data_IF_143082918123
#
_entry.id   IF_143082918123
#
_cell.length_a   1.000
_cell.length_b   1.000
_cell.length_c   1.000
_cell.angle_alpha   90.00
_cell.angle_beta   90.00
_cell.angle_gamma   90.00
#
_symmetry.space_group_name_H-M   'P 1'
#
loop_
_entity.id
_entity.type
_entity.pdbx_description
1 polymer ?
#
# COMPACT_ATOMS: atom_id res chain seq x y z
N UNK A 1 20.80 -22.12 23.10
CA UNK A 1 19.63 -22.20 24.24
C UNK A 1 18.51 -21.09 22.72
N UNK A 2 17.30 -21.72 22.87
CA UNK A 2 16.26 -21.87 21.74
C UNK A 2 16.02 -21.01 21.06
N UNK A 3 16.02 -20.92 19.23
CA UNK A 3 15.25 -20.15 18.53
C UNK A 3 14.15 -20.26 19.16
N UNK A 4 13.23 -19.14 19.46
CA UNK A 4 11.74 -18.78 18.71
C UNK A 4 11.76 -17.58 17.80
N UNK A 5 12.06 -18.25 16.33
CA UNK A 5 11.73 -16.75 15.45
C UNK A 5 11.10 -15.83 15.18
N UNK A 6 10.73 -15.68 16.23
CA UNK A 6 9.67 -14.07 16.31
C UNK A 6 9.63 -13.92 17.79
N UNK A 7 10.35 -12.85 18.48
CA UNK A 7 9.88 -11.98 19.45
C UNK A 7 8.59 -11.67 19.53
N UNK A 8 8.01 -11.67 20.71
CA UNK A 8 6.91 -11.28 21.53
C UNK A 8 5.97 -9.94 20.76
N UNK A 9 7.69 -9.08 20.71
CA UNK A 9 7.76 -7.81 20.45
C UNK A 9 7.95 -7.45 18.89
N UNK A 10 8.29 -8.06 17.95
CA UNK A 10 8.75 -8.22 16.39
C UNK A 10 7.07 -8.61 16.01
N UNK A 11 6.80 -9.44 16.84
CA UNK A 11 5.03 -9.93 16.23
C UNK A 11 4.41 -8.30 16.22
N UNK A 12 4.35 -8.38 17.73
CA UNK A 12 3.94 -6.61 18.20
C UNK A 12 3.94 -5.58 16.77
N UNK A 13 4.84 -5.25 16.94
CA UNK A 13 5.64 -3.86 15.77
C UNK A 13 4.89 -4.04 14.64
N UNK A 14 4.76 -5.53 13.45
CA UNK A 14 4.52 -6.00 12.85
C UNK A 14 3.29 -5.76 12.83
N UNK A 15 2.32 -5.89 13.62
CA UNK A 15 1.24 -6.36 13.43
C UNK A 15 0.48 -4.56 13.58
N UNK A 16 1.26 -3.66 14.31
CA UNK A 16 1.33 -2.54 14.44
C UNK A 16 1.27 -1.92 13.30
N UNK A 17 2.31 -2.17 12.19
CA UNK A 17 2.56 -1.46 11.18
C UNK A 17 1.36 -1.81 9.85
N UNK A 18 0.76 -3.16 10.06
CA UNK A 18 0.02 -3.43 9.11
C UNK A 18 -1.22 -2.20 8.45
N UNK A 19 -1.76 -1.63 9.65
CA UNK A 19 -2.95 -1.29 9.35
C UNK A 19 -2.75 0.04 9.13
N UNK A 20 -1.35 0.97 9.46
CA UNK A 20 -0.96 1.65 8.31
C UNK A 20 -0.84 1.97 6.96
N UNK A 21 -0.14 0.79 6.94
CA UNK A 21 0.54 0.22 5.58
C UNK A 21 -0.75 -0.30 4.99
N UNK A 22 -1.53 -0.83 5.02
CA UNK A 22 -2.88 -1.02 4.01
C UNK A 22 -3.29 0.22 3.53
N UNK A 23 -3.63 1.14 4.71
CA UNK A 23 -4.50 1.86 4.43
C UNK A 23 -3.69 3.10 4.08
N UNK A 24 -2.37 3.27 4.08
CA UNK A 24 -1.37 4.28 3.05
C UNK A 24 -1.41 3.58 1.48
N UNK A 25 -1.30 2.63 1.63
CA UNK A 25 -0.84 1.42 0.46
C UNK A 25 -2.79 1.85 -0.58
N UNK A 26 -3.70 1.57 0.00
CA UNK A 26 -4.98 1.81 -0.50
C UNK A 26 -5.31 3.06 -1.17
N UNK A 27 -5.05 3.87 -0.22
CA UNK A 27 -5.06 5.38 -0.27
C UNK A 27 -4.26 5.89 -1.57
N UNK A 28 -2.93 5.36 -1.49
CA UNK A 28 -1.98 5.92 -2.35
C UNK A 28 -2.26 5.42 -3.91
N UNK A 29 -2.50 4.15 -3.94
CA UNK A 29 -2.88 3.40 -4.75
C UNK A 29 -4.30 4.01 -5.57
N UNK A 30 -4.93 4.21 -4.61
CA UNK A 30 -6.65 5.07 -5.37
C UNK A 30 -6.21 6.17 -6.08
N UNK A 31 -5.55 7.38 -5.63
CA UNK A 31 -4.91 8.28 -5.63
C UNK A 31 -4.40 8.43 -7.34
N UNK A 32 -3.49 6.94 -7.51
CA UNK A 32 -2.75 6.70 -8.45
C UNK A 32 -3.77 6.77 -9.91
N UNK A 33 -4.62 5.73 -9.48
CA UNK A 33 -5.18 5.14 -10.30
C UNK A 33 -6.63 6.28 -10.89
N UNK A 34 -6.92 6.96 -9.87
CA UNK A 34 -7.65 8.05 -10.60
C UNK A 34 -7.16 8.78 -11.69
N UNK A 35 -5.58 9.09 -11.30
CA UNK A 35 -5.30 10.18 -12.53
C UNK A 35 -5.16 9.06 -14.14
N UNK A 36 -4.99 7.77 -14.06
CA UNK A 36 -4.86 6.77 -15.09
C UNK A 36 -6.40 6.92 -15.52
N UNK A 37 -8.03 7.41 -14.83
CA UNK A 37 -8.87 6.80 -15.33
C UNK A 37 -9.33 7.44 -16.26
N UNK A 38 -8.85 8.94 -16.71
CA UNK A 38 -8.97 9.72 -17.43
C UNK A 38 -8.24 9.04 -18.75
N UNK A 39 -6.84 8.84 -18.68
CA UNK A 39 -6.45 7.99 -19.99
C UNK A 39 -7.11 6.80 -20.06
N UNK A 40 -7.89 5.97 -19.50
CA UNK A 40 -8.55 4.90 -19.42
C UNK A 40 -9.72 4.61 -19.94
N UNK A 41 -10.37 5.85 -19.65
CA UNK A 41 -11.58 6.31 -20.68
C UNK A 41 -11.08 6.67 -22.32
N UNK A 42 -10.84 7.36 -22.20
CA UNK A 42 -9.59 7.88 -23.53
C UNK A 42 -9.47 7.11 -24.17
N UNK A 43 -8.75 6.08 -23.83
CA UNK A 43 -9.02 5.00 -24.35
C UNK A 43 -9.74 4.02 -24.79
N UNK A 44 -10.35 3.86 -23.94
CA UNK A 44 -12.16 3.45 -24.39
C UNK A 44 -12.47 3.79 -25.71
N UNK A 45 -12.65 5.26 -25.32
CA UNK A 45 -13.68 5.69 -26.64
C UNK A 45 -12.79 6.23 -27.71
N UNK A 46 -11.53 6.50 -27.74
CA UNK A 46 -11.28 6.52 -29.15
C UNK A 46 -10.23 5.42 -29.55
N UNK A 47 -10.54 4.60 -29.17
CA UNK A 47 -10.11 3.23 -29.58
C UNK A 47 -11.24 2.15 -29.46
N UNK A 48 -12.33 2.25 -29.24
CA UNK A 48 -13.28 1.41 -29.19
C UNK A 48 -13.05 -0.53 -27.98
N UNK A 49 -12.47 0.17 -27.82
CA UNK A 49 -11.70 -1.63 -26.68
C UNK A 49 -12.97 -2.05 -26.10
N UNK A 50 -13.31 -3.41 -26.13
CA UNK A 50 -13.54 -4.68 -24.82
C UNK A 50 -13.48 -3.86 -23.35
N UNK A 51 -14.62 -4.29 -22.43
CA UNK A 51 -14.45 -4.42 -21.29
C UNK A 51 -13.63 -5.37 -21.33
N UNK A 52 -13.25 -6.04 -21.35
CA UNK A 52 -12.40 -7.40 -20.88
C UNK A 52 -10.83 -7.01 -21.81
N UNK A 53 -10.88 -6.74 -22.32
CA UNK A 53 -9.07 -5.41 -22.79
C UNK A 53 -8.98 -4.60 -21.79
N UNK A 54 -10.16 -3.80 -21.43
CA UNK A 54 -10.36 -2.99 -20.12
C UNK A 54 -9.51 -3.40 -18.69
N UNK A 55 -10.12 -4.44 -18.68
CA UNK A 55 -9.97 -5.18 -17.37
C UNK A 55 -7.86 -6.04 -17.55
N UNK A 56 -7.83 -6.26 -18.78
CA UNK A 56 -6.44 -6.56 -19.21
C UNK A 56 -5.26 -5.45 -18.39
N UNK A 57 -6.09 -4.02 -19.46
CA UNK A 57 -5.50 -3.03 -19.21
C UNK A 57 -4.91 -2.46 -17.28
N UNK A 58 -6.03 -2.70 -16.59
CA UNK A 58 -6.05 -2.29 -15.60
C UNK A 58 -5.06 -3.02 -15.03
N UNK A 59 -5.53 -4.52 -15.09
CA UNK A 59 -4.12 -5.48 -14.20
C UNK A 59 -2.70 -5.80 -15.17
N UNK A 60 -2.42 -4.63 -15.94
CA UNK A 60 -1.26 -4.24 -16.32
C UNK A 60 -0.57 -3.62 -15.73
N UNK A 61 -1.36 -2.59 -15.14
CA UNK A 61 -1.16 -1.10 -14.17
C UNK A 61 -1.19 -1.69 -12.97
N UNK A 62 -1.43 -2.38 -12.33
CA UNK A 62 -1.54 -2.48 -10.97
C UNK A 62 -0.38 -2.89 -10.26
N UNK A 63 0.40 -3.68 -11.02
CA UNK A 63 1.83 -3.96 -10.49
C UNK A 63 2.70 -2.73 -10.59
N UNK A 64 2.57 -2.18 -11.81
CA UNK A 64 3.78 -0.72 -11.56
C UNK A 64 3.06 0.11 -10.46
N UNK A 65 2.06 0.40 -9.93
CA UNK A 65 1.41 0.84 -8.89
C UNK A 65 1.92 0.55 -7.44
N UNK A 66 1.79 -0.91 -7.72
CA UNK A 66 2.12 -1.54 -6.28
C UNK A 66 3.61 -0.98 -6.32
N UNK A 67 4.78 -1.81 -7.23
CA UNK A 67 6.26 -1.05 -7.14
C UNK A 67 6.51 0.39 -6.48
N UNK A 68 5.50 1.46 -6.93
CA UNK A 68 6.08 2.80 -6.40
C UNK A 68 5.54 3.09 -5.29
N UNK A 69 4.10 2.31 -4.77
CA UNK A 69 3.28 2.97 -3.61
C UNK A 69 4.29 1.64 -2.79
N UNK A 70 4.16 1.09 -2.66
CA UNK A 70 4.86 -0.34 -1.49
C UNK A 70 6.06 0.46 -0.88
N UNK A 71 7.09 0.83 -1.39
CA UNK A 71 8.25 1.64 -0.22
C UNK A 71 7.23 3.20 0.23
N UNK A 72 6.73 3.71 -0.88
CA UNK A 72 5.77 4.93 0.01
C UNK A 72 4.77 4.74 1.19
N UNK A 73 4.06 3.61 0.91
CA UNK A 73 3.05 3.35 2.21
C UNK A 73 3.87 2.61 2.89
N UNK A 74 5.25 1.72 3.47
CA UNK A 74 6.28 1.66 4.38
C UNK A 74 6.66 3.02 5.04
N UNK A 75 7.04 3.54 4.33
CA UNK A 75 7.82 4.92 5.24
C UNK A 75 6.09 5.60 6.05
N UNK A 76 5.30 5.95 5.43
CA UNK A 76 3.96 6.18 6.10
C UNK A 76 3.80 5.40 7.19
N UNK A 77 3.58 4.11 6.88
CA UNK A 77 3.09 3.34 8.02
C UNK A 77 4.21 3.28 9.19
N UNK A 78 5.45 3.41 8.98
CA UNK A 78 6.82 3.25 10.23
C UNK A 78 6.43 4.45 10.67
N UNK A 79 6.23 5.63 10.29
CA UNK A 79 6.52 7.02 10.75
C UNK A 79 5.06 6.87 11.70
N UNK A 80 3.82 6.70 11.00
CA UNK A 80 2.20 6.67 11.97
C UNK A 80 2.37 5.78 13.07
N UNK A 81 3.27 4.54 12.90
CA UNK A 81 2.80 3.38 13.80
C UNK A 81 4.06 3.86 14.84
N UNK A 82 5.33 4.35 14.68
CA UNK A 82 6.55 4.54 15.78
C UNK A 82 5.89 5.98 16.40
N UNK A 83 4.83 6.73 15.69
CA UNK A 83 4.54 8.25 16.43
C UNK A 83 2.88 7.48 17.39
N UNK A 84 2.77 6.57 17.14
CA UNK A 84 1.27 6.09 17.88
C UNK A 84 2.16 5.39 19.37
N UNK A 85 3.55 4.60 18.94
CA UNK A 85 3.80 3.64 19.78
C UNK A 85 4.58 4.88 20.75
N UNK A 86 5.51 6.11 20.47
CA UNK A 86 5.75 7.24 20.84
C UNK A 86 4.83 7.99 22.04
N UNK A 87 3.44 7.83 21.69
CA UNK A 87 2.50 8.86 22.34
C UNK A 87 2.18 8.28 23.04
N UNK A 88 2.53 6.59 23.40
CA UNK A 88 1.90 5.57 24.17
C UNK A 88 2.84 5.17 25.42
N UNK A 89 4.23 5.79 25.24
CA UNK A 89 5.11 5.78 25.82
C UNK A 89 5.75 4.34 26.02
N UNK A 90 5.50 3.80 25.07
CA UNK A 90 5.67 2.18 24.63
C UNK A 90 7.24 1.82 24.25
N UNK A 91 7.70 3.11 23.58
CA UNK A 91 9.06 3.41 22.78
C UNK A 91 10.25 3.03 23.99
N UNK A 92 9.78 4.09 25.44
CA UNK A 92 10.85 4.31 26.34
C UNK A 92 11.17 3.64 27.13
N UNK A 93 10.17 2.74 27.59
CA UNK A 93 9.37 2.04 29.12
C UNK A 93 10.44 0.78 28.89
#
# INVERSE_FOLDING_TARGET
MSKALIRLLDRYIFFELLPPFLTSLTGLCFIIFTKEMLRLVELVVSRGISLAALGSIVLHLLPSFLVLTLPIACLIASISAFNRLSFDNEVIA
#
